data_IF_960272095712
#
_entry.id   IF_960272095712
#
_cell.length_a   1.000
_cell.length_b   1.000
_cell.length_c   1.000
_cell.angle_alpha   90.00
_cell.angle_beta   90.00
_cell.angle_gamma   90.00
#
_symmetry.space_group_name_H-M   'P 1'
#
loop_
_entity.id
_entity.type
_entity.pdbx_description
1 polymer ?
#
# COMPACT_ATOMS: atom_id res chain seq x y z
N UNK A 1 -9.09 -15.70 -12.01
CA UNK A 1 -8.12 -17.10 -12.00
C UNK A 1 -7.70 -16.59 -10.34
N UNK A 2 -8.31 -17.48 -9.51
CA UNK A 2 -7.41 -16.85 -7.79
C UNK A 2 -6.39 -17.28 -8.29
N UNK A 3 -4.97 -17.09 -7.63
CA UNK A 3 -3.74 -18.01 -7.45
C UNK A 3 -3.45 -17.92 -6.44
N UNK A 4 -3.38 -19.21 -5.62
CA UNK A 4 -3.31 -19.42 -4.10
C UNK A 4 -1.89 -19.38 -4.25
N UNK A 5 -1.11 -18.49 -4.25
CA UNK A 5 0.28 -18.42 -3.69
C UNK A 5 0.32 -18.91 -2.05
N UNK A 6 0.35 -20.36 -2.26
CA UNK A 6 1.05 -20.52 -0.54
C UNK A 6 2.64 -20.56 -0.92
N UNK A 7 3.00 -19.62 -0.84
CA UNK A 7 4.25 -19.32 -0.19
C UNK A 7 4.23 -20.15 1.46
N UNK A 8 5.58 -21.41 1.44
CA UNK A 8 5.41 -22.03 2.43
C UNK A 8 6.61 -21.14 3.30
N UNK A 9 6.47 -19.74 3.60
CA UNK A 9 7.53 -19.52 4.04
C UNK A 9 7.00 -19.77 5.73
N UNK A 10 8.53 -20.19 6.21
CA UNK A 10 8.70 -20.79 7.94
C UNK A 10 8.23 -19.38 8.20
N UNK A 11 7.35 -19.26 9.13
CA UNK A 11 6.67 -18.19 9.78
C UNK A 11 8.06 -17.92 11.12
N UNK A 12 8.42 -18.56 11.54
CA UNK A 12 9.70 -18.09 12.18
C UNK A 12 10.95 -17.94 11.90
N UNK A 13 11.40 -17.88 10.40
CA UNK A 13 12.05 -17.36 9.57
C UNK A 13 11.89 -15.78 9.04
N UNK A 14 10.53 -15.51 9.49
CA UNK A 14 9.99 -14.03 8.62
C UNK A 14 10.87 -13.10 8.88
N UNK A 15 11.49 -12.75 10.06
CA UNK A 15 12.21 -11.72 11.01
C UNK A 15 13.38 -11.93 10.46
N UNK A 16 14.21 -12.98 10.21
CA UNK A 16 15.52 -12.90 9.33
C UNK A 16 15.11 -12.42 7.97
N UNK A 17 14.49 -13.30 7.36
CA UNK A 17 14.02 -12.70 5.64
C UNK A 17 13.79 -11.13 5.69
N UNK A 18 13.22 -10.56 6.21
CA UNK A 18 12.84 -9.13 5.98
C UNK A 18 14.10 -8.58 6.76
N UNK A 19 14.92 -8.87 7.37
CA UNK A 19 16.34 -8.62 7.72
C UNK A 19 16.86 -8.51 6.59
N UNK A 20 17.14 -9.54 6.24
CA UNK A 20 18.16 -9.27 4.41
C UNK A 20 17.27 -8.57 3.48
N UNK A 21 16.25 -8.85 3.62
CA UNK A 21 15.54 -7.77 2.69
C UNK A 21 15.15 -6.39 2.54
N UNK A 22 15.65 -6.14 3.94
CA UNK A 22 15.98 -4.88 4.43
C UNK A 22 17.64 -4.46 4.11
N UNK A 23 18.52 -4.96 4.10
CA UNK A 23 19.67 -5.28 3.89
C UNK A 23 19.56 -4.43 2.48
N UNK A 24 19.05 -4.54 1.45
CA UNK A 24 19.31 -4.08 0.29
C UNK A 24 18.38 -2.83 0.32
N UNK A 25 17.86 -2.05 1.41
CA UNK A 25 17.33 -0.78 0.93
C UNK A 25 18.66 -0.08 2.12
N UNK A 26 19.03 -0.82 3.12
CA UNK A 26 20.19 0.15 3.56
C UNK A 26 21.33 0.56 2.43
N UNK A 27 21.61 -0.66 1.66
CA UNK A 27 22.71 -0.72 0.63
C UNK A 27 22.50 0.23 -0.41
N UNK A 28 21.37 0.81 -0.44
CA UNK A 28 20.75 1.78 -1.46
C UNK A 28 21.32 3.17 -1.07
N UNK A 29 20.80 3.64 0.42
CA UNK A 29 21.19 4.45 0.97
C UNK A 29 22.29 5.29 0.89
N UNK A 30 23.63 4.79 0.69
CA UNK A 30 24.85 5.24 0.71
C UNK A 30 24.77 5.60 -0.92
N UNK A 31 23.92 4.81 -2.05
CA UNK A 31 24.09 5.57 -3.79
C UNK A 31 23.03 7.08 -2.98
N UNK A 32 22.28 7.23 -3.14
CA UNK A 32 21.40 8.54 -2.56
C UNK A 32 22.20 9.66 -1.63
N UNK A 33 23.03 8.78 -1.04
CA UNK A 33 23.94 10.40 -0.14
C UNK A 33 24.81 10.84 -0.88
N UNK A 34 25.63 9.52 -2.18
CA UNK A 34 26.42 10.20 -2.72
C UNK A 34 25.94 11.27 -3.85
N UNK A 35 24.56 10.89 -4.52
CA UNK A 35 24.01 11.57 -5.25
C UNK A 35 23.78 12.78 -4.65
N UNK A 36 23.10 13.01 -3.43
CA UNK A 36 23.24 14.49 -2.80
C UNK A 36 24.35 15.56 -2.93
N UNK A 37 25.31 14.30 -2.31
CA UNK A 37 26.68 15.52 -2.63
C UNK A 37 27.19 15.75 -4.04
N UNK A 38 26.79 15.13 -4.77
CA UNK A 38 27.27 14.88 -6.43
C UNK A 38 26.43 16.28 -6.93
N UNK A 39 24.63 16.28 -6.46
CA UNK A 39 24.56 17.73 -7.10
C UNK A 39 24.67 18.81 -6.02
N UNK A 40 24.84 18.63 -5.25
CA UNK A 40 25.69 20.05 -4.36
C UNK A 40 26.65 20.32 -4.90
N UNK A 41 27.82 19.57 -5.79
CA UNK A 41 28.56 19.72 -6.39
C UNK A 41 28.71 20.76 -7.66
N UNK A 42 27.31 19.80 -8.18
CA UNK A 42 27.05 20.46 -9.57
C UNK A 42 26.57 21.90 -9.72
N UNK A 43 25.41 22.14 -8.69
CA UNK A 43 25.05 23.68 -8.59
C UNK A 43 25.62 24.49 -8.01
N UNK A 44 27.02 24.16 -7.59
CA UNK A 44 28.13 25.38 -6.83
C UNK A 44 28.61 25.41 -8.03
N UNK A 45 29.18 24.75 -8.97
CA UNK A 45 29.75 24.54 -10.41
C UNK A 45 28.58 24.99 -11.47
N UNK A 46 27.83 25.56 -11.33
CA UNK A 46 26.75 26.20 -12.13
C UNK A 46 26.72 24.85 -13.69
N UNK A 47 26.47 23.88 -13.15
CA UNK A 47 25.80 23.10 -13.86
C UNK A 47 24.03 22.18 -13.65
N UNK A 48 23.34 23.07 -13.93
CA UNK A 48 21.63 22.82 -13.36
C UNK A 48 21.21 21.75 -14.55
N UNK A 49 21.58 21.68 -15.40
CA UNK A 49 21.51 20.32 -16.67
C UNK A 49 21.93 18.79 -15.68
N UNK A 50 23.02 18.81 -15.56
CA UNK A 50 23.54 17.66 -14.65
C UNK A 50 22.97 17.73 -13.71
N UNK A 51 22.54 18.47 -12.56
CA UNK A 51 22.45 18.94 -11.23
C UNK A 51 20.62 17.91 -11.31
N UNK A 52 19.79 18.66 -12.64
CA UNK A 52 18.64 17.76 -12.89
C UNK A 52 18.31 16.50 -13.08
N UNK A 53 19.74 15.83 -14.02
CA UNK A 53 19.31 14.97 -14.48
C UNK A 53 19.42 13.63 -13.17
N UNK A 54 20.58 14.10 -12.44
CA UNK A 54 21.38 13.33 -11.04
C UNK A 54 19.50 13.54 -9.99
N UNK A 55 18.85 14.59 -10.00
CA UNK A 55 17.98 14.50 -9.43
C UNK A 55 16.70 13.81 -9.51
N UNK A 56 16.39 13.73 -10.76
CA UNK A 56 15.80 13.25 -11.58
C UNK A 56 16.09 11.20 -11.01
N UNK A 57 17.27 10.82 -11.41
CA UNK A 57 17.55 9.64 -11.22
C UNK A 57 17.64 9.28 -9.73
N UNK A 58 17.49 10.12 -8.97
CA UNK A 58 17.77 10.02 -7.17
C UNK A 58 16.17 10.15 -6.48
N UNK A 59 15.49 10.49 -7.23
CA UNK A 59 13.80 10.50 -7.55
C UNK A 59 13.54 8.91 -7.81
N UNK A 60 14.01 8.71 -8.65
CA UNK A 60 13.67 6.80 -8.88
C UNK A 60 14.08 5.75 -7.61
N UNK A 61 15.33 6.50 -7.24
CA UNK A 61 15.95 5.29 -6.31
C UNK A 61 15.04 5.32 -5.34
N UNK A 62 14.60 6.53 -4.60
CA UNK A 62 13.92 6.62 -3.55
C UNK A 62 12.84 6.21 -3.85
N UNK A 63 11.80 6.43 -4.87
CA UNK A 63 10.35 5.45 -5.29
C UNK A 63 10.85 3.78 -4.80
N UNK A 64 12.29 3.68 -5.30
CA UNK A 64 12.15 1.57 -5.12
C UNK A 64 12.77 1.71 -3.83
N UNK A 65 13.22 2.63 -3.02
CA UNK A 65 13.33 2.13 -1.45
C UNK A 65 12.32 2.07 -1.00
N UNK A 66 11.13 3.01 -1.13
CA UNK A 66 10.20 3.21 -0.60
C UNK A 66 8.84 2.07 -1.17
N UNK A 67 8.83 1.74 -2.18
CA UNK A 67 8.30 0.61 -2.66
C UNK A 67 8.71 -0.73 -1.80
N UNK A 68 10.08 -0.66 -1.99
CA UNK A 68 10.24 -1.89 -0.73
C UNK A 68 10.07 -1.74 0.46
N UNK A 69 10.78 -0.82 1.27
CA UNK A 69 9.96 -0.70 2.63
C UNK A 69 8.29 -0.43 3.13
N UNK A 70 7.18 -0.48 1.41
CA UNK A 70 6.23 -0.53 1.84
C UNK A 70 5.78 -2.39 2.09
N UNK A 71 6.63 -2.98 1.09
CA UNK A 71 6.38 -4.73 1.42
C UNK A 71 6.80 -4.90 2.60
N UNK A 72 7.89 -4.41 2.86
CA UNK A 72 8.39 -5.12 3.92
C UNK A 72 7.46 -4.81 5.42
N UNK A 73 7.09 -3.44 5.51
CA UNK A 73 5.83 -3.30 6.70
C UNK A 73 4.81 -3.94 6.06
N UNK A 74 4.23 -4.30 5.15
CA UNK A 74 3.33 -4.94 5.42
C UNK A 74 3.48 -6.34 5.50
N UNK A 75 4.51 -7.07 5.30
CA UNK A 75 5.00 -8.27 6.01
C UNK A 75 5.05 -8.76 7.49
N UNK A 76 5.89 -7.29 7.76
CA UNK A 76 6.16 -7.46 9.30
C UNK A 76 4.70 -7.14 10.06
N UNK A 77 3.52 -6.15 9.84
CA UNK A 77 2.50 -5.96 9.93
C UNK A 77 1.56 -7.80 10.01
N UNK A 78 1.48 -8.09 8.99
CA UNK A 78 0.96 -9.78 8.94
C UNK A 78 1.72 -10.38 10.27
N UNK A 79 2.65 -10.61 10.12
CA UNK A 79 3.41 -11.13 11.11
C UNK A 79 2.75 -10.72 13.01
N UNK A 80 3.20 -9.64 12.77
CA UNK A 80 2.89 -9.10 14.56
C UNK A 80 1.09 -9.35 14.65
N UNK A 81 0.44 -9.72 13.84
CA UNK A 81 -0.76 -9.98 13.40
C UNK A 81 -0.91 -11.47 13.71
N UNK A 82 -0.30 -12.41 13.58
CA UNK A 82 0.34 -13.74 13.77
C UNK A 82 0.68 -14.33 15.12
N UNK A 83 1.87 -13.09 15.37
CA UNK A 83 2.37 -13.28 17.01
C UNK A 83 0.97 -13.08 18.04
N UNK A 84 0.30 -12.20 17.64
CA UNK A 84 -0.90 -11.98 18.31
C UNK A 84 -2.13 -12.66 19.02
N UNK A 85 -2.16 -13.09 17.73
CA UNK A 85 -3.10 -14.50 17.72
C UNK A 85 -2.53 -15.69 17.88
N UNK A 86 -1.43 -16.34 18.21
CA UNK A 86 -0.60 -17.20 19.06
C UNK A 86 -0.30 -16.98 20.17
N UNK A 87 0.16 -15.69 20.64
CA UNK A 87 -0.07 -15.74 22.23
C UNK A 87 -1.26 -15.19 23.22
N UNK A 88 -2.04 -15.05 22.17
CA UNK A 88 -3.44 -14.37 23.31
C UNK A 88 -4.66 -15.41 22.73
N UNK A 89 -4.59 -17.10 22.72
CA UNK A 89 -5.48 -17.36 23.20
C UNK A 89 -6.40 -17.27 24.05
N UNK A 90 -7.05 -16.49 24.31
CA UNK A 90 -8.56 -15.96 24.81
C UNK A 90 -8.72 -14.35 25.18
N UNK A 91 -8.80 -13.49 23.83
CA UNK A 91 -9.84 -12.31 24.28
C UNK A 91 -10.24 -12.30 22.85
N UNK A 92 -11.73 -12.60 22.62
CA UNK A 92 -13.00 -12.46 21.85
C UNK A 92 -12.60 -12.26 20.53
N UNK A 93 -13.38 -13.17 19.88
CA UNK A 93 -13.43 -13.04 18.25
C UNK A 93 -15.03 -12.72 18.41
N UNK A 94 -15.18 -11.60 17.46
CA UNK A 94 -16.95 -11.67 16.83
C UNK A 94 -17.57 -10.13 17.81
N UNK A 95 -17.12 -8.96 17.33
CA UNK A 95 -18.03 -8.08 17.15
C UNK A 95 -17.31 -6.99 15.96
N UNK A 96 -17.70 -6.44 15.03
CA UNK A 96 -18.98 -7.12 14.05
C UNK A 96 -18.85 -6.43 13.12
N UNK A 97 -18.88 -7.61 11.50
CA UNK A 97 -19.10 -7.32 10.24
C UNK A 97 -19.45 -8.11 9.50
N UNK A 98 -20.58 -8.32 9.13
CA UNK A 98 -21.68 -9.12 8.86
C UNK A 98 -22.82 -8.43 9.15
N UNK A 99 -23.18 -7.14 8.21
CA UNK A 99 -24.78 -6.83 7.79
C UNK A 99 -24.69 -7.20 6.43
N UNK A 100 -25.65 -9.22 6.78
CA UNK A 100 -26.19 -9.64 5.47
C UNK A 100 -27.40 -9.98 6.66
N UNK A 101 -28.38 -8.51 6.38
CA UNK A 101 -29.38 -9.06 6.70
C UNK A 101 -30.62 -8.82 5.60
N UNK A 102 -31.31 -9.70 5.48
CA UNK A 102 -32.09 -10.12 4.39
C UNK A 102 -33.67 -9.35 4.01
N UNK A 103 -33.74 -9.30 2.48
CA UNK A 103 -35.43 -8.83 1.99
C UNK A 103 -35.94 -9.09 3.40
N UNK A 104 -37.51 -8.21 3.54
CA UNK A 104 -38.64 -8.74 3.68
C UNK A 104 -39.65 -7.27 3.74
N UNK A 105 -40.56 -6.86 3.26
CA UNK A 105 -41.94 -6.21 3.35
C UNK A 105 -41.68 -4.67 4.60
N UNK A 106 -43.15 -3.63 3.78
CA UNK A 106 -43.87 -3.59 3.26
C UNK A 106 -44.30 -2.20 3.67
N UNK A 107 -45.13 -1.58 2.76
CA UNK A 107 -45.97 -0.52 2.48
C UNK A 107 -45.38 0.85 3.30
N UNK A 108 -45.54 2.10 2.53
CA UNK A 108 -46.87 3.21 2.49
C UNK A 108 -46.50 4.12 0.96
N UNK A 109 -47.65 4.18 0.75
CA UNK A 109 -48.45 5.21 -0.20
C UNK A 109 -47.74 6.62 -0.18
N UNK A 110 -47.25 7.40 -1.27
CA UNK A 110 -46.84 8.61 -1.76
C UNK A 110 -47.39 8.73 -3.28
N UNK A 111 -48.60 9.17 -3.11
CA UNK A 111 -49.36 10.17 -4.25
C UNK A 111 -48.39 11.03 -4.50
N UNK A 112 -47.91 11.10 -5.60
CA UNK A 112 -47.17 12.36 -6.44
C UNK A 112 -47.71 12.48 -7.95
N UNK A 113 -48.86 13.02 -8.21
CA UNK A 113 -49.42 13.42 -9.44
C UNK A 113 -48.03 15.01 -9.90
N UNK A 114 -47.48 14.26 -11.09
CA UNK A 114 -46.97 15.28 -11.78
C UNK A 114 -47.19 14.72 -13.54
N UNK A 115 -47.75 15.15 -14.21
CA UNK A 115 -48.27 15.56 -15.51
C UNK A 115 -46.86 14.83 -16.40
N UNK A 116 -47.65 13.97 -17.46
CA UNK A 116 -47.18 14.29 -19.07
C UNK A 116 -47.63 14.84 -19.54
N UNK A 117 -46.68 15.22 -20.35
CA UNK A 117 -46.44 16.06 -21.93
C UNK A 117 -46.20 14.85 -23.26
N UNK A 118 -47.64 14.66 -23.63
CA UNK A 118 -46.78 13.46 -25.05
C UNK A 118 -46.29 14.54 -25.77
N UNK A 119 -45.81 13.45 -26.70
CA UNK A 119 -45.01 13.15 -27.61
C UNK A 119 -45.41 13.71 -29.25
N UNK A 120 -44.68 14.27 -30.10
CA UNK A 120 -44.81 14.20 -31.30
C UNK A 120 -44.13 15.29 -32.66
N UNK A 121 -43.67 14.92 -33.02
CA UNK A 121 -42.56 15.29 -34.37
C UNK A 121 -43.40 16.79 -34.93
N UNK A 122 -42.74 17.50 -35.62
CA UNK A 122 -41.85 18.05 -36.71
C UNK A 122 -40.50 18.84 -36.15
#
# INVERSE_FOLDING_TARGET
>A
MRVKLSYSVDIEKIIEEVSMLFDYVADKEYSVNNQVERIADLLAAERPEGALALMQKMRTSLGEMDARLADLSLILEGYIQYEKQQNGGNDELLEGGSTMDSTSGDAVSGEGDVEQPDGSEV
#
